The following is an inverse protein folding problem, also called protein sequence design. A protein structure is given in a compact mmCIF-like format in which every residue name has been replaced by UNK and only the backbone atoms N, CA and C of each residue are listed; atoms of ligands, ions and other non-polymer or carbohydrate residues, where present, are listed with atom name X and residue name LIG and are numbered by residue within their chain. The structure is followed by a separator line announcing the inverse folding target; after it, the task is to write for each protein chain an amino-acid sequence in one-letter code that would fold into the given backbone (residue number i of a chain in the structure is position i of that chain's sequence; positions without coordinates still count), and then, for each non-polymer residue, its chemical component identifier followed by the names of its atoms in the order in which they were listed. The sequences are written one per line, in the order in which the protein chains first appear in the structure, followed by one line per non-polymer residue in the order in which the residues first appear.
data_IF_332943781504
#
_entry.id   IF_332943781504
#
_cell.length_a   1.000
_cell.length_b   1.000
_cell.length_c   1.000
_cell.angle_alpha   90.00
_cell.angle_beta   90.00
_cell.angle_gamma   90.00
#
_symmetry.space_group_name_H-M   'P 1'
#
loop_
_entity.id
_entity.type
_entity.pdbx_description
1 polymer ?
#
# COMPACT_ATOMS: atom_id res chain seq x y z
N UNK A 1 1.21 -2.77 -23.62
CA UNK A 1 1.74 -3.08 -22.55
C UNK A 1 1.74 -2.16 -21.47
N UNK A 2 1.17 -2.35 -20.35
CA UNK A 2 0.90 -1.17 -19.55
C UNK A 2 1.91 -1.71 -18.29
N UNK A 3 2.93 -1.60 -18.53
CA UNK A 3 4.07 -1.76 -17.05
C UNK A 3 3.61 0.10 -16.43
N UNK A 4 2.62 0.58 -15.85
CA UNK A 4 2.45 1.39 -15.15
C UNK A 4 3.52 1.12 -14.54
N UNK A 5 4.82 2.51 -14.01
CA UNK A 5 5.70 2.64 -13.54
C UNK A 5 5.31 2.36 -11.49
N UNK A 6 5.71 1.66 -11.12
CA UNK A 6 5.44 1.14 -10.01
C UNK A 6 5.71 1.87 -8.77
N UNK A 7 7.30 2.15 -9.44
CA UNK A 7 8.36 3.39 -8.75
C UNK A 7 7.97 4.39 -7.74
N UNK A 8 6.69 5.15 -8.56
CA UNK A 8 6.42 6.34 -7.41
C UNK A 8 5.60 6.25 -6.37
N UNK A 9 5.29 4.70 -6.18
CA UNK A 9 4.19 4.37 -5.06
C UNK A 9 5.16 3.35 -4.50
N UNK A 10 6.24 2.51 -4.97
CA UNK A 10 6.96 1.74 -3.74
C UNK A 10 8.29 2.55 -3.17
N UNK A 11 8.46 4.09 -3.68
CA UNK A 11 9.25 5.58 -2.35
C UNK A 11 8.53 5.67 -2.18
N UNK A 12 7.73 5.75 -1.66
CA UNK A 12 6.72 6.49 -0.74
C UNK A 12 7.13 6.22 0.74
N UNK A 13 7.30 5.03 1.23
CA UNK A 13 7.97 4.80 2.64
C UNK A 13 9.36 5.64 3.16
N UNK A 14 9.95 5.59 1.99
CA UNK A 14 11.50 6.58 1.82
C UNK A 14 11.16 7.56 2.32
N UNK A 15 10.23 8.36 1.22
CA UNK A 15 10.27 9.76 1.36
C UNK A 15 9.26 10.33 2.40
N UNK A 16 8.84 9.90 3.31
CA UNK A 16 7.68 10.05 4.15
C UNK A 16 8.81 9.72 5.71
N UNK A 17 9.53 8.59 5.67
CA UNK A 17 10.11 8.52 6.48
C UNK A 17 11.00 9.64 7.20
N UNK A 18 11.67 9.33 8.44
CA UNK A 18 12.62 10.38 8.65
C UNK A 18 14.08 10.65 8.11
N UNK A 19 14.46 9.63 7.76
CA UNK A 19 15.81 9.15 7.03
C UNK A 19 15.44 10.00 5.64
N UNK A 20 14.36 10.22 4.63
CA UNK A 20 14.05 10.14 3.51
C UNK A 20 14.41 12.15 3.40
N UNK A 21 12.69 12.59 2.58
CA UNK A 21 12.48 14.20 2.26
C UNK A 21 11.91 14.55 3.38
N UNK A 22 11.51 13.86 4.56
CA UNK A 22 10.04 14.25 5.52
C UNK A 22 8.82 15.15 5.21
N UNK A 23 8.62 14.57 3.77
CA UNK A 23 7.76 15.06 3.64
C UNK A 23 6.07 13.82 3.80
N UNK A 24 5.38 14.68 4.25
CA UNK A 24 3.68 14.31 5.13
C UNK A 24 3.53 13.12 3.54
N UNK A 25 3.09 12.03 4.51
CA UNK A 25 1.94 11.15 3.53
C UNK A 25 1.04 11.39 2.32
N UNK A 26 0.69 12.51 2.95
CA UNK A 26 -0.82 13.45 2.05
C UNK A 26 0.28 13.78 0.58
N UNK A 27 1.54 14.44 0.81
CA UNK A 27 2.30 15.07 -0.19
C UNK A 27 2.75 13.78 -1.49
N UNK A 28 3.61 13.13 -0.62
CA UNK A 28 3.47 11.77 -1.18
C UNK A 28 2.95 11.21 -1.99
N UNK A 29 1.27 11.18 -1.51
CA UNK A 29 0.22 10.21 -2.35
C UNK A 29 -0.18 11.08 -3.64
N UNK A 30 0.13 12.62 -3.48
CA UNK A 30 -0.24 13.51 -4.86
C UNK A 30 1.07 13.72 -5.80
N UNK A 31 1.98 13.39 -5.23
CA UNK A 31 2.96 13.44 -6.02
C UNK A 31 3.31 12.35 -6.71
N UNK A 32 3.01 11.03 -6.20
CA UNK A 32 2.74 9.92 -6.93
C UNK A 32 1.79 9.17 -7.62
N UNK A 33 0.55 10.63 -7.74
CA UNK A 33 -0.99 10.32 -8.50
C UNK A 33 -1.61 9.27 -7.72
N UNK A 34 -1.54 8.56 -6.48
CA UNK A 34 -1.51 6.99 -6.46
C UNK A 34 -3.30 7.16 -6.72
N UNK A 35 -4.02 8.34 -6.59
CA UNK A 35 -5.54 7.47 -7.01
C UNK A 35 -5.97 7.25 -8.33
N UNK A 36 -5.06 7.83 -9.73
CA UNK A 36 -5.05 7.15 -10.57
C UNK A 36 -4.48 6.11 -10.82
N UNK A 37 -3.03 5.90 -10.20
CA UNK A 37 -2.33 4.63 -10.27
C UNK A 37 -2.98 3.71 -9.81
N UNK A 38 -3.99 3.80 -8.29
CA UNK A 38 -4.63 2.75 -8.08
C UNK A 38 -5.74 2.34 -8.66
N UNK A 39 -6.48 2.62 -9.62
CA UNK A 39 -7.04 2.25 -10.48
C UNK A 39 -6.64 0.73 -10.96
N UNK A 40 -4.82 0.75 -11.29
CA UNK A 40 -5.04 -0.43 -12.68
C UNK A 40 -3.87 -1.15 -11.18
N UNK A 41 -3.84 -1.04 -9.99
CA UNK A 41 -2.96 -1.38 -9.68
C UNK A 41 -3.30 -2.39 -8.42
N UNK A 42 -2.73 -3.89 -8.83
CA UNK A 42 -3.17 -4.85 -8.20
C UNK A 42 -2.32 -5.27 -7.04
N UNK A 43 -3.00 -6.02 -6.34
CA UNK A 43 -1.38 -6.88 -5.14
C UNK A 43 -0.32 -7.70 -6.12
N UNK A 44 -0.49 -8.30 -7.15
CA UNK A 44 0.16 -8.77 -7.54
C UNK A 44 1.07 -8.04 -8.18
N UNK A 45 1.01 -7.16 -8.84
CA UNK A 45 1.70 -6.02 -8.99
C UNK A 45 2.80 -5.91 -8.64
N UNK A 46 2.23 -5.92 -6.99
CA UNK A 46 2.97 -5.25 -6.21
C UNK A 46 4.18 -6.34 -5.61
N UNK A 47 3.56 -7.01 -5.34
CA UNK A 47 4.08 -9.12 -5.15
C UNK A 47 5.48 -8.78 -5.43
N UNK A 48 4.85 -8.71 -7.26
CA UNK A 48 5.91 -9.23 -8.86
C UNK A 48 6.86 -8.12 -8.18
N UNK A 49 7.01 -6.76 -8.06
CA UNK A 49 7.76 -5.68 -7.98
C UNK A 49 8.93 -5.66 -6.69
N UNK A 50 8.03 -6.38 -5.38
CA UNK A 50 8.92 -6.65 -4.25
C UNK A 50 9.42 -7.36 -4.38
N UNK A 51 9.11 -8.59 -4.85
CA UNK A 51 9.99 -9.96 -5.10
C UNK A 51 11.61 -9.41 -5.74
N UNK A 52 11.68 -8.96 -6.56
CA UNK A 52 12.64 -8.26 -7.71
C UNK A 52 13.14 -7.10 -6.67
N UNK A 53 12.60 -6.61 -5.89
CA UNK A 53 13.73 -5.41 -4.91
C UNK A 53 13.33 -5.95 -3.58
N UNK A 54 14.24 -6.70 -2.92
CA UNK A 54 13.98 -6.80 -1.61
C UNK A 54 14.15 -5.62 -0.54
N UNK A 55 14.72 -4.90 -0.94
CA UNK A 55 14.78 -3.94 0.22
C UNK A 55 14.01 -2.69 0.02
N UNK A 56 12.90 -2.74 -0.68
CA UNK A 56 11.64 -2.23 -0.53
C UNK A 56 10.90 -2.50 0.60
N UNK A 57 11.08 -4.10 0.55
CA UNK A 57 10.21 -4.73 1.77
C UNK A 57 10.48 -4.43 2.96
N UNK A 58 11.71 -4.55 3.27
CA UNK A 58 12.37 -3.72 4.47
C UNK A 58 11.95 -2.59 4.96
N UNK A 59 12.17 -1.47 4.16
CA UNK A 59 11.98 0.43 3.83
C UNK A 59 9.78 0.12 4.40
N UNK A 60 9.66 -0.36 3.85
CA UNK A 60 7.79 -0.46 3.77
C UNK A 60 7.70 -1.22 5.52
N UNK A 61 8.37 -2.06 6.17
CA UNK A 61 8.25 -2.53 7.41
C UNK A 61 8.71 -1.70 8.38
N UNK A 62 10.03 -0.95 8.18
CA UNK A 62 10.52 0.38 8.74
C UNK A 62 9.41 1.57 8.95
N UNK A 63 9.03 1.68 7.35
CA UNK A 63 7.95 2.46 7.69
C UNK A 63 6.95 2.72 8.61
N UNK A 64 6.00 1.40 8.58
CA UNK A 64 5.20 0.53 10.00
C UNK A 64 5.65 0.41 11.01
N UNK A 65 6.96 0.46 11.32
CA UNK A 65 7.37 0.60 12.87
C UNK A 65 7.55 2.06 13.74
N UNK A 66 7.81 2.82 12.31
CA UNK A 66 8.29 4.56 13.22
C UNK A 66 7.10 5.13 12.58
N UNK A 67 6.18 4.57 12.08
CA UNK A 67 4.98 5.76 12.07
C UNK A 67 4.04 5.65 13.09
N UNK A 68 4.43 7.51 13.28
CA UNK A 68 3.61 7.94 14.38
C UNK A 68 2.33 8.54 13.54
N UNK A 69 1.22 7.62 13.97
CA UNK A 69 -0.26 8.06 13.08
C UNK A 69 -0.55 7.70 13.73
N UNK A 70 -2.32 8.80 13.94
CA UNK A 70 -3.29 8.32 14.80
C UNK A 70 -4.45 7.45 14.14
N UNK A 71 -3.64 6.81 12.86
CA UNK A 71 -4.59 6.03 12.36
C UNK A 71 -4.05 5.34 10.87
N UNK A 72 -4.83 4.40 10.49
CA UNK A 72 -4.35 3.73 8.73
C UNK A 72 -4.20 1.95 9.78
N UNK A 73 -3.02 1.57 9.22
CA UNK A 73 -3.11 0.11 8.76
C UNK A 73 -1.30 0.12 9.71
N UNK A 74 -1.18 -0.97 10.24
CA UNK A 74 0.12 -1.53 10.78
C UNK A 74 0.66 -2.68 10.39
N UNK A 75 1.61 -3.20 9.64
CA UNK A 75 2.36 -4.20 9.53
C UNK A 75 3.19 -4.65 10.47
N UNK A 76 3.57 -6.02 11.31
CA UNK A 76 4.17 -6.98 12.24
C UNK A 76 4.25 -7.95 12.22
N UNK A 77 5.46 -8.56 12.39
CA UNK A 77 5.40 -10.06 11.93
C UNK A 77 4.32 -10.62 11.07
N UNK A 78 3.89 -10.00 9.67
CA UNK A 78 3.64 -10.93 9.03
C UNK A 78 1.81 -10.51 8.97
N UNK A 79 1.60 -9.70 9.89
CA UNK A 79 0.26 -9.31 10.36
C UNK A 79 -0.23 -7.61 10.64
N UNK A 80 -0.96 -7.87 9.42
CA UNK A 80 -2.13 -6.24 9.00
C UNK A 80 -2.75 -6.74 10.27
N UNK A 81 -2.96 -5.29 11.04
CA UNK A 81 -3.89 -5.03 11.56
C UNK A 81 -4.62 -3.13 11.26
N UNK A 82 -5.21 -2.60 12.35
CA UNK A 82 -6.14 -1.39 11.57
C UNK A 82 -5.78 -1.09 13.17
N UNK A 83 -5.58 0.36 13.19
CA UNK A 83 -5.85 1.33 14.10
C UNK A 83 -7.53 1.77 14.57
N UNK A 84 -8.24 1.43 14.10
CA UNK A 84 -9.69 1.86 14.27
C UNK A 84 -10.81 0.71 14.11
N UNK A 85 -10.24 -0.37 13.84
CA UNK A 85 -11.02 -1.82 13.41
C UNK A 85 -10.21 -3.23 14.11
N UNK A 86 -10.61 -3.46 15.09
CA UNK A 86 -9.88 -4.73 15.58
C UNK A 86 -10.37 -5.96 14.98
N UNK A 87 -11.57 -5.86 13.65
CA UNK A 87 -12.12 -6.58 12.80
C UNK A 87 -11.20 -6.50 11.65
N UNK A 88 -10.33 -5.85 11.24
CA UNK A 88 -9.48 -5.82 9.68
C UNK A 88 -8.20 -6.37 10.51
N UNK A 89 -7.97 -7.66 10.11
CA UNK A 89 -6.89 -8.56 11.07
C UNK A 89 -6.88 -8.80 9.48
N UNK A 90 -5.13 -9.14 8.92
CA UNK A 90 -5.14 -10.04 7.98
C UNK A 90 -3.43 -10.98 8.15
N UNK A 91 -3.49 -12.24 8.04
CA UNK A 91 -2.02 -12.91 8.59
C UNK A 91 -1.70 -13.40 6.71
N UNK A 92 -0.05 -13.39 7.01
CA UNK A 92 0.27 -13.70 5.58
C UNK A 92 1.61 -14.88 5.75
N UNK A 93 1.81 -15.52 4.76
CA UNK A 93 2.79 -17.02 5.13
C UNK A 93 4.23 -15.95 4.34
N UNK A 94 4.10 -14.79 3.84
CA UNK A 94 5.38 -14.52 3.47
C UNK A 94 5.63 -12.89 3.64
N UNK A 95 6.92 -12.10 3.59
CA UNK A 95 6.73 -10.61 3.98
C UNK A 95 6.19 -9.95 2.08
N UNK A 96 6.56 -10.29 0.87
CA UNK A 96 6.15 -10.10 0.36
C UNK A 96 4.68 -9.13 -0.11
N UNK A 97 3.65 -10.32 0.09
CA UNK A 97 2.27 -10.45 0.11
C UNK A 97 1.74 -9.59 1.89
N UNK A 98 2.54 -9.75 2.74
CA UNK A 98 2.22 -8.77 3.57
C UNK A 98 2.10 -7.49 3.38
N UNK A 99 3.75 -6.90 2.78
CA UNK A 99 4.32 -5.54 2.53
C UNK A 99 3.18 -5.39 1.21
N UNK A 100 2.94 -6.19 0.29
CA UNK A 100 2.32 -5.82 -0.77
C UNK A 100 0.71 -5.23 -0.73
N UNK A 101 0.08 -6.39 0.47
CA UNK A 101 -1.45 -6.07 0.86
C UNK A 101 -1.24 -4.26 2.10
N UNK A 102 -0.25 -4.33 3.05
CA UNK A 102 0.26 -3.59 3.84
C UNK A 102 0.03 -2.05 3.29
N UNK A 103 1.03 -1.90 1.85
CA UNK A 103 0.82 -0.70 1.15
C UNK A 103 -0.58 -0.62 0.58
N UNK A 104 -0.88 -1.21 0.20
CA UNK A 104 -2.55 -0.97 -0.65
C UNK A 104 -3.57 -0.26 1.13
N UNK A 105 -4.13 -1.01 1.70
CA UNK A 105 -4.47 -0.91 2.62
C UNK A 105 -4.43 0.74 3.25
N UNK A 106 -2.90 1.08 3.65
CA UNK A 106 -2.52 1.93 4.16
C UNK A 106 -2.42 3.09 3.32
N UNK A 107 -2.16 3.04 1.99
CA UNK A 107 -2.36 4.07 0.97
C UNK A 107 -3.94 3.97 0.83
N UNK A 108 -4.63 3.49 0.69
CA UNK A 108 -6.00 3.69 0.63
C UNK A 108 -6.49 3.97 1.55
N UNK A 109 -6.16 4.46 2.31
CA UNK A 109 -7.04 4.89 3.80
C UNK A 109 -6.17 6.12 4.15
N UNK A 110 -4.75 6.50 3.74
CA UNK A 110 -4.57 8.24 3.46
C UNK A 110 -5.23 8.73 2.66
N UNK A 111 -5.77 8.03 1.08
CA UNK A 111 -6.29 8.64 -0.13
C UNK A 111 -7.68 8.94 0.44
N UNK A 112 -8.21 8.62 0.89
CA UNK A 112 -9.72 8.43 1.35
C UNK A 112 -10.55 7.07 0.70
N UNK A 113 -9.93 6.15 -0.25
CA UNK A 113 -10.28 5.52 -1.37
C UNK A 113 -11.42 4.46 -0.44
N UNK A 114 -12.25 4.20 -0.81
CA UNK A 114 -12.93 2.75 -0.53
C UNK A 114 -12.29 2.23 -0.36
N UNK A 115 -12.54 0.98 1.07
CA UNK A 115 -11.94 0.09 1.16
C UNK A 115 -12.26 -1.56 0.20
N UNK A 116 -13.46 -1.33 -0.49
CA UNK A 116 -14.50 -2.41 -1.34
C UNK A 116 -14.36 -1.97 -2.81
N UNK A 117 -13.36 -0.73 -3.19
CA UNK A 117 -13.57 0.00 -4.46
C UNK A 117 -13.29 -0.85 -5.46
N UNK A 118 -12.04 -1.86 -5.25
CA UNK A 118 -11.77 -2.85 -6.32
C UNK A 118 -12.90 -4.00 -6.74
N UNK A 119 -12.99 -3.84 -5.61
CA UNK A 119 -14.22 -5.81 -5.92
C UNK A 119 -15.73 -5.54 -5.96
N UNK A 120 -16.11 -3.80 -5.77
CA UNK A 120 -16.95 -3.07 -6.88
C UNK A 120 -16.83 -2.66 -7.73
N UNK A 121 -15.51 -2.68 -8.56
CA UNK A 121 -15.19 -2.43 -9.45
C UNK A 121 -15.13 -3.71 -10.71
N UNK A 122 -14.85 -4.01 -9.86
CA UNK A 122 -14.35 -6.27 -10.98
C UNK A 122 -15.71 -6.38 -10.61
N UNK A 123 -16.85 -6.52 -9.92
CA UNK A 123 -18.10 -6.98 -10.34
C UNK A 123 -18.63 -5.53 -11.07
N UNK A 124 -18.87 -4.39 -11.12
CA UNK A 124 -19.30 -3.77 -12.08
C UNK A 124 -19.07 -3.90 -13.65
N UNK A 125 -17.54 -4.67 -13.97
CA UNK A 125 -17.11 -4.90 -15.37
C UNK A 125 -17.42 -6.73 -15.78
N UNK A 126 -17.79 -6.87 -14.39
CA UNK A 126 -18.28 -8.68 -15.04
C UNK A 126 -19.82 -8.48 -15.45
N UNK A 127 -20.54 -7.31 -15.12
CA UNK A 127 -21.87 -7.15 -15.88
C UNK A 127 -21.88 -7.04 -17.19
N UNK A 128 -20.78 -6.78 -18.07
CA UNK A 128 -20.27 -5.87 -19.66
C UNK A 128 -19.47 -7.11 -20.20
N UNK A 129 -20.12 -8.16 -19.48
CA UNK A 129 -19.41 -8.88 -20.78
C UNK A 129 -20.66 -10.60 -21.51
#
# INVERSE_FOLDING_TARGET
MFTDDLTPILKIAKEVSFSGEGISLVEALKRSNYSEVRRTLTEEQLITALKATPHLVQEWTMYSDNKRTSGGYYLSNLVIGSLHSEADKYTFENNEEAVAKFIILELDYWSNQPKDWFEKMEERFKFFK
#
